data_IF_343190399259
#
_entry.id   IF_343190399259
#
_cell.length_a   1.000
_cell.length_b   1.000
_cell.length_c   1.000
_cell.angle_alpha   90.00
_cell.angle_beta   90.00
_cell.angle_gamma   90.00
#
_symmetry.space_group_name_H-M   'P 1'
#
loop_
_entity.id
_entity.type
_entity.pdbx_description
1 polymer ?
#
# COMPACT_ATOMS: atom_id res chain seq x y z
N UNK A 1 -10.74 55.20 -3.60
CA UNK A 1 -9.43 54.03 -4.56
C UNK A 1 -9.00 55.08 -5.47
N UNK A 2 -8.13 55.91 -5.56
CA UNK A 2 -7.17 56.24 -6.57
C UNK A 2 -7.22 56.47 -7.79
N UNK A 3 -7.73 56.89 -8.77
CA UNK A 3 -7.45 56.55 -10.08
C UNK A 3 -6.14 56.52 -10.44
N UNK A 4 -5.29 56.90 -9.84
CA UNK A 4 -3.66 56.18 -9.96
C UNK A 4 -3.30 54.91 -9.57
N UNK A 5 -4.11 54.62 -8.45
CA UNK A 5 -3.62 52.87 -7.22
C UNK A 5 -4.38 51.87 -8.67
N UNK A 6 -5.76 51.70 -9.35
CA UNK A 6 -6.09 51.45 -10.31
C UNK A 6 -5.28 50.63 -11.09
N UNK A 7 -4.73 50.89 -11.80
CA UNK A 7 -3.85 50.52 -12.74
C UNK A 7 -2.77 49.16 -11.92
N UNK A 8 -2.09 50.03 -11.08
CA UNK A 8 -1.09 49.12 -10.21
C UNK A 8 -1.91 47.57 -9.91
N UNK A 9 -2.81 48.19 -8.98
CA UNK A 9 -3.73 46.84 -8.16
C UNK A 9 -4.07 45.74 -9.55
N UNK A 10 -4.82 46.23 -10.72
CA UNK A 10 -4.90 45.38 -11.38
C UNK A 10 -3.62 44.59 -12.48
N UNK A 11 -2.69 45.63 -11.97
CA UNK A 11 -1.80 44.26 -12.77
C UNK A 11 -0.98 43.66 -11.79
N UNK A 12 -1.02 44.02 -10.64
CA UNK A 12 -0.72 42.89 -9.14
C UNK A 12 -1.81 41.70 -9.12
N UNK A 13 -3.40 41.86 -9.57
CA UNK A 13 -4.20 41.40 -9.52
C UNK A 13 -4.10 40.38 -10.88
N UNK A 14 -3.36 40.76 -12.03
CA UNK A 14 -3.16 40.29 -13.31
C UNK A 14 -2.06 38.93 -13.19
N UNK A 15 -0.83 39.16 -12.25
CA UNK A 15 0.39 38.93 -11.84
C UNK A 15 0.25 37.14 -10.94
N UNK A 16 -0.88 37.86 -10.10
CA UNK A 16 -1.04 36.86 -8.40
C UNK A 16 -1.67 35.64 -9.78
N UNK A 17 -2.77 35.95 -10.53
CA UNK A 17 -3.59 35.53 -11.44
C UNK A 17 -2.29 34.28 -12.17
N UNK A 18 -1.83 35.06 -12.77
CA UNK A 18 -1.05 34.01 -13.84
C UNK A 18 0.24 33.54 -12.75
N UNK A 19 0.75 34.15 -11.68
CA UNK A 19 1.10 33.06 -10.92
C UNK A 19 0.11 31.87 -10.35
N UNK A 20 -1.13 32.13 -9.97
CA UNK A 20 -2.19 30.81 -9.33
C UNK A 20 -2.21 30.08 -10.50
N UNK A 21 -2.45 30.36 -11.41
CA UNK A 21 -2.56 29.40 -13.11
C UNK A 21 -1.18 28.25 -13.33
N UNK A 22 -0.16 29.17 -13.00
CA UNK A 22 0.89 28.40 -13.41
C UNK A 22 1.60 27.57 -12.23
N UNK A 23 0.90 27.75 -11.14
CA UNK A 23 1.27 27.05 -9.68
C UNK A 23 0.32 26.12 -9.85
N UNK A 24 -0.73 26.34 -10.14
CA UNK A 24 -2.18 25.17 -10.87
C UNK A 24 -1.62 24.18 -11.56
N UNK A 25 -0.86 24.75 -12.42
CA UNK A 25 -0.28 23.32 -13.87
C UNK A 25 0.79 22.86 -13.16
N UNK A 26 1.44 23.37 -12.26
CA UNK A 26 2.74 22.62 -12.30
C UNK A 26 2.07 21.64 -10.93
N UNK A 27 1.32 21.86 -10.06
CA UNK A 27 0.91 20.96 -8.77
C UNK A 27 0.02 19.79 -9.84
N UNK A 28 -1.10 20.24 -10.93
CA UNK A 28 -2.22 18.99 -11.55
C UNK A 28 -1.03 18.01 -12.11
N UNK A 29 0.57 18.60 -12.59
CA UNK A 29 1.39 18.00 -13.19
C UNK A 29 2.08 16.60 -12.00
N UNK A 30 2.61 17.27 -11.29
CA UNK A 30 3.26 16.50 -10.01
C UNK A 30 2.32 15.71 -9.47
N UNK A 31 1.41 16.00 -9.06
CA UNK A 31 -0.07 14.89 -8.43
C UNK A 31 -0.59 13.82 -9.73
N UNK A 32 -0.78 14.25 -10.86
CA UNK A 32 -1.26 12.96 -11.66
C UNK A 32 -0.10 12.58 -12.13
N UNK A 33 1.16 13.25 -12.64
CA UNK A 33 1.95 12.39 -13.48
C UNK A 33 2.79 12.31 -12.43
N UNK A 34 3.69 12.83 -11.82
CA UNK A 34 5.25 12.48 -11.23
C UNK A 34 4.89 11.31 -9.61
N UNK A 35 3.73 12.06 -9.13
CA UNK A 35 3.76 11.10 -8.17
C UNK A 35 2.85 10.07 -8.21
N UNK A 36 1.84 9.90 -9.31
CA UNK A 36 1.43 8.15 -9.60
C UNK A 36 2.53 7.56 -10.55
N UNK A 37 3.33 8.23 -10.52
CA UNK A 37 4.39 7.36 -11.68
C UNK A 37 5.39 6.77 -10.33
N UNK A 38 5.71 7.50 -9.30
CA UNK A 38 6.15 6.97 -7.81
C UNK A 38 5.18 6.04 -7.46
N UNK A 39 3.92 6.47 -7.19
CA UNK A 39 3.13 5.38 -6.84
C UNK A 39 3.27 3.85 -7.59
N UNK A 40 2.89 4.19 -9.08
CA UNK A 40 3.30 3.00 -9.67
C UNK A 40 4.77 2.16 -9.44
N UNK A 41 5.84 2.78 -9.55
CA UNK A 41 6.62 2.40 -9.20
C UNK A 41 6.78 1.02 -7.97
N UNK A 42 6.13 1.84 -7.16
CA UNK A 42 6.34 1.39 -5.47
C UNK A 42 5.46 0.56 -5.52
N UNK A 43 4.12 -0.06 -6.21
CA UNK A 43 3.05 -0.38 -6.09
C UNK A 43 4.13 -1.91 -7.07
N UNK A 44 4.40 -1.62 -7.97
CA UNK A 44 5.09 -2.78 -8.91
C UNK A 44 5.98 -3.39 -8.44
N UNK A 45 6.77 -2.89 -7.66
CA UNK A 45 7.68 -3.36 -6.39
C UNK A 45 7.25 -4.03 -5.37
N UNK A 46 6.36 -3.81 -4.76
CA UNK A 46 5.41 -4.27 -3.63
C UNK A 46 4.94 -5.76 -4.19
N UNK A 47 4.16 -5.22 -5.04
CA UNK A 47 3.88 -6.65 -6.16
C UNK A 47 4.83 -7.68 -6.66
N UNK A 48 6.03 -7.72 -6.76
CA UNK A 48 7.29 -8.31 -6.98
C UNK A 48 7.57 -8.79 -5.79
N UNK A 49 7.95 -8.45 -5.12
CA UNK A 49 8.19 -9.32 -3.27
C UNK A 49 7.41 -9.52 -2.95
N UNK A 50 5.86 -9.54 -2.91
CA UNK A 50 4.59 -10.43 -2.75
C UNK A 50 4.49 -11.05 -2.89
N UNK A 51 4.93 -11.79 -4.64
CA UNK A 51 5.18 -12.53 -5.52
C UNK A 51 6.20 -13.63 -5.04
N UNK A 52 7.14 -12.80 -4.72
CA UNK A 52 8.23 -13.79 -4.41
C UNK A 52 8.27 -14.38 -3.25
N UNK A 53 7.66 -13.73 -2.38
CA UNK A 53 7.32 -14.05 -1.13
C UNK A 53 6.30 -15.93 -1.27
N UNK A 54 5.17 -15.17 -1.65
CA UNK A 54 4.22 -16.71 -1.79
C UNK A 54 5.08 -17.45 -2.26
N UNK A 55 6.08 -17.71 -3.77
CA UNK A 55 6.28 -18.37 -4.42
C UNK A 55 7.68 -19.15 -3.60
N UNK A 56 8.30 -18.38 -2.88
CA UNK A 56 9.52 -19.04 -2.19
C UNK A 56 8.55 -19.71 -0.70
N UNK A 57 7.22 -19.02 -0.18
CA UNK A 57 6.49 -20.35 0.92
C UNK A 57 6.40 -20.98 0.34
N UNK A 58 5.57 -21.28 -0.75
CA UNK A 58 4.99 -22.56 -1.72
C UNK A 58 6.14 -23.54 -1.56
N UNK A 59 7.37 -22.51 -2.24
CA UNK A 59 8.69 -23.75 -2.65
C UNK A 59 9.26 -24.50 -1.17
N UNK A 60 8.90 -24.00 -0.08
CA UNK A 60 9.68 -24.22 1.35
C UNK A 60 8.49 -25.38 1.39
N UNK A 61 7.27 -25.10 1.46
CA UNK A 61 6.03 -25.80 1.76
C UNK A 61 6.28 -26.96 0.93
N UNK A 62 6.31 -26.97 -0.06
CA UNK A 62 6.48 -28.25 -1.23
C UNK A 62 7.73 -29.05 -1.04
N UNK A 63 8.65 -28.47 -1.20
CA UNK A 63 10.17 -29.13 -0.67
C UNK A 63 10.00 -29.55 0.42
N UNK A 64 9.20 -29.34 1.44
CA UNK A 64 8.83 -29.39 2.66
C UNK A 64 8.96 -31.36 2.82
N UNK A 65 10.64 -31.90 3.20
CA UNK A 65 10.60 -32.67 3.78
C UNK A 65 9.69 -34.01 4.37
N UNK A 66 8.74 -32.72 5.75
CA UNK A 66 7.83 -33.70 6.49
C UNK A 66 6.84 -34.35 5.08
N UNK A 67 6.33 -34.17 4.08
CA UNK A 67 5.59 -34.51 3.40
C UNK A 67 6.40 -36.33 2.38
N UNK A 68 7.49 -35.64 2.60
CA UNK A 68 7.98 -37.00 1.86
C UNK A 68 8.49 -37.81 2.42
N UNK A 69 9.41 -37.01 3.72
CA UNK A 69 9.61 -37.91 4.68
C UNK A 69 8.28 -38.60 5.15
N UNK A 70 6.93 -38.88 5.23
CA UNK A 70 6.00 -39.11 5.87
C UNK A 70 5.59 -40.01 4.51
N UNK A 71 6.23 -39.63 3.36
CA UNK A 71 5.57 -40.83 2.43
C UNK A 71 6.57 -41.84 2.49
N UNK A 72 8.09 -41.52 2.58
CA UNK A 72 9.30 -42.50 2.96
C UNK A 72 9.16 -43.72 3.86
N UNK A 73 8.82 -43.03 5.09
CA UNK A 73 8.44 -43.79 6.11
C UNK A 73 7.38 -44.68 5.79
N UNK A 74 6.08 -44.13 5.75
CA UNK A 74 5.21 -45.05 5.39
C UNK A 74 4.70 -46.19 4.23
N UNK A 75 6.33 -46.07 3.19
CA UNK A 75 6.51 -47.04 2.15
C UNK A 75 7.45 -47.96 2.64
N UNK A 76 8.29 -47.94 4.05
CA UNK A 76 8.71 -49.31 4.50
C UNK A 76 8.31 -49.80 5.44
N UNK A 77 7.29 -48.93 5.76
CA UNK A 77 6.33 -50.11 7.31
C UNK A 77 6.04 -51.32 6.27
N UNK A 78 6.29 -51.97 5.00
CA UNK A 78 5.62 -52.73 4.18
C UNK A 78 6.39 -53.92 4.47
N UNK A 79 7.82 -53.07 4.21
CA UNK A 79 8.82 -54.05 4.34
C UNK A 79 9.35 -54.59 5.92
N UNK A 80 9.49 -53.68 7.01
CA UNK A 80 9.45 -53.63 8.56
C UNK A 80 8.13 -54.91 9.16
N UNK A 81 7.33 -54.76 8.28
CA UNK A 81 6.37 -55.71 8.63
C UNK A 81 6.68 -57.30 8.07
N UNK A 82 7.25 -57.30 7.19
CA UNK A 82 7.96 -58.54 6.77
C UNK A 82 8.90 -59.81 7.53
N UNK A 83 9.65 -58.29 7.89
CA UNK A 83 11.10 -58.41 8.42
C UNK A 83 10.98 -58.94 10.08
N UNK A 84 9.70 -58.47 10.39
CA UNK A 84 8.97 -58.80 12.01
C UNK A 84 8.38 -60.32 11.50
N UNK A 85 7.89 -60.71 10.44
CA UNK A 85 7.08 -61.59 10.11
C UNK A 85 8.03 -62.88 9.87
N UNK A 86 9.51 -62.49 9.64
CA UNK A 86 10.71 -63.29 9.22
C UNK A 86 11.22 -64.06 10.82
N UNK A 87 10.83 -62.60 11.60
CA UNK A 87 11.97 -62.66 12.98
C UNK A 87 11.27 -63.83 13.75
N UNK A 88 9.98 -63.31 13.89
CA UNK A 88 9.14 -63.83 14.29
C UNK A 88 9.22 -65.62 14.51
N UNK A 89 8.53 -66.08 13.11
CA UNK A 89 8.92 -67.08 12.45
C UNK A 89 10.33 -67.98 13.22
N UNK A 90 11.42 -66.94 12.82
CA UNK A 90 13.06 -67.87 13.27
C UNK A 90 12.81 -67.58 14.60
N UNK A 91 12.35 -66.95 15.47
CA UNK A 91 12.11 -67.11 16.99
C UNK A 91 11.89 -67.96 17.39
N UNK A 92 10.28 -68.07 16.49
CA UNK A 92 9.63 -69.36 17.24
C UNK A 92 10.27 -70.83 16.62
N UNK A 93 10.88 -71.22 15.59
CA UNK A 93 11.79 -72.26 15.19
C UNK A 93 12.98 -72.24 16.49
N UNK A 94 13.65 -70.94 16.64
CA UNK A 94 14.50 -71.13 17.60
C UNK A 94 13.96 -71.31 19.11
N UNK A 95 13.25 -71.47 19.43
CA UNK A 95 12.14 -72.00 20.95
C UNK A 95 12.04 -72.91 20.47
N UNK A 96 11.43 -73.85 19.69
CA UNK A 96 11.18 -75.22 19.35
C UNK A 96 12.90 -75.88 19.07
N UNK A 97 13.41 -75.43 18.61
CA UNK A 97 14.59 -75.78 18.49
C UNK A 97 15.40 -76.07 19.94
N UNK A 98 14.97 -75.73 20.72
CA UNK A 98 15.57 -74.64 22.19
C UNK A 98 14.91 -76.29 23.09
N UNK A 99 13.79 -76.56 22.70
CA UNK A 99 13.02 -76.99 23.79
C UNK A 99 13.58 -78.77 23.26
N UNK A 100 13.29 -79.11 22.24
CA UNK A 100 13.91 -80.35 21.39
C UNK A 100 15.29 -80.33 22.04
N UNK A 101 16.78 -79.61 22.01
CA UNK A 101 17.23 -79.73 22.73
C UNK A 101 17.93 -80.12 23.85
N UNK A 102 16.87 -79.00 24.84
CA UNK A 102 16.54 -79.24 26.10
C UNK A 102 15.95 -80.86 26.84
N UNK A 103 15.14 -81.51 25.89
CA UNK A 103 14.36 -82.51 26.24
C UNK A 103 15.49 -83.80 25.73
N UNK A 104 16.64 -83.62 24.78
CA UNK A 104 17.54 -84.30 24.46
C UNK A 104 18.48 -84.54 25.38
N UNK A 105 19.04 -83.76 25.75
CA UNK A 105 19.96 -83.30 26.33
C UNK A 105 19.17 -84.15 27.87
N UNK A 106 18.10 -83.93 28.57
CA UNK A 106 17.75 -84.21 29.84
C UNK A 106 17.59 -86.22 29.27
N UNK A 107 16.96 -86.48 28.47
CA UNK A 107 16.70 -88.09 27.81
C UNK A 107 18.61 -88.78 28.31
N UNK A 108 19.50 -87.70 27.86
CA UNK A 108 21.01 -88.19 27.69
C UNK A 108 21.26 -87.87 28.86
N UNK A 109 20.97 -87.26 29.63
CA UNK A 109 21.13 -87.26 31.34
C UNK A 109 20.78 -87.97 32.17
N UNK A 110 19.50 -88.62 32.07
CA UNK A 110 18.87 -89.83 32.18
C UNK A 110 19.62 -90.95 32.11
N UNK A 111 19.79 -91.45 30.88
CA UNK A 111 20.23 -93.10 30.19
C UNK A 111 21.35 -92.78 30.73
N UNK A 112 22.50 -92.25 30.68
CA UNK A 112 24.11 -91.47 31.78
C UNK A 112 23.48 -92.07 33.11
N UNK A 113 22.63 -91.36 33.61
CA UNK A 113 23.01 -91.78 35.56
C UNK A 113 22.16 -92.93 35.12
N UNK A 114 21.14 -93.71 34.64
CA UNK A 114 20.93 -95.60 34.54
C UNK A 114 22.26 -96.61 34.25
N UNK A 115 22.76 -95.63 33.20
CA UNK A 115 23.98 -96.74 32.89
C UNK A 115 25.01 -96.63 34.14
N UNK A 116 25.44 -95.34 34.45
CA UNK A 116 26.11 -95.25 36.09
C UNK A 116 25.68 -96.09 36.76
N UNK A 117 24.42 -95.69 37.34
CA UNK A 117 24.12 -96.74 38.27
C UNK A 117 23.86 -98.21 38.24
N UNK A 118 23.83 -98.71 37.00
CA UNK A 118 24.08 -100.22 36.71
C UNK A 118 25.30 -100.92 36.40
N UNK A 119 26.26 -100.03 36.44
CA UNK A 119 27.77 -100.66 36.25
C UNK A 119 28.25 -100.78 37.59
N UNK A 120 28.78 -102.06 37.76
CA UNK A 120 29.54 -102.39 38.72
C UNK A 120 31.12 -102.12 38.94
N UNK A 121 31.74 -102.21 37.70
CA UNK A 121 33.26 -102.31 37.53
C UNK A 121 33.70 -100.83 38.16
N UNK A 122 35.30 -100.68 38.22
CA UNK A 122 36.08 -99.97 39.42
C UNK A 122 35.89 -98.64 38.40
N UNK A 123 36.17 -98.67 37.02
CA UNK A 123 36.24 -97.81 35.92
C UNK A 123 34.98 -97.06 35.98
N UNK A 124 33.94 -97.55 36.53
CA UNK A 124 32.76 -96.98 36.20
C UNK A 124 32.28 -96.01 37.88
N UNK A 125 32.70 -96.68 38.85
CA UNK A 125 32.68 -95.34 40.15
C UNK A 125 33.52 -94.33 39.84
N UNK A 126 34.53 -94.64 39.15
CA UNK A 126 35.78 -93.07 39.06
C UNK A 126 34.92 -92.11 38.36
N UNK A 127 34.24 -92.82 37.02
CA UNK A 127 33.47 -91.61 35.64
C UNK A 127 32.09 -91.70 36.68
N UNK A 128 31.39 -91.96 37.18
CA UNK A 128 30.50 -91.40 38.31
C UNK A 128 30.99 -91.01 39.15
N UNK A 129 31.90 -90.54 39.62
CA UNK A 129 32.20 -89.37 40.77
C UNK A 129 32.97 -88.45 39.96
N UNK A 130 33.40 -88.27 38.56
CA UNK A 130 33.69 -87.35 37.52
C UNK A 130 32.43 -86.38 37.08
N UNK A 131 31.37 -87.36 36.95
CA UNK A 131 30.25 -86.73 35.86
C UNK A 131 29.50 -86.49 37.02
N UNK A 132 28.77 -86.44 38.49
CA UNK A 132 28.48 -85.87 39.66
C UNK A 132 29.17 -84.83 39.83
N UNK A 133 30.13 -84.17 39.25
CA UNK A 133 31.30 -83.12 39.33
C UNK A 133 30.72 -82.45 38.28
N UNK A 134 30.15 -82.63 37.01
CA UNK A 134 29.88 -81.27 35.68
C UNK A 134 28.72 -81.56 35.60
N UNK A 135 27.82 -82.69 36.34
CA UNK A 135 26.40 -82.63 35.87
C UNK A 135 25.31 -81.22 35.80
N UNK A 136 25.87 -80.67 37.15
CA UNK A 136 25.35 -79.28 36.65
C UNK A 136 25.15 -78.42 35.53
N UNK A 137 26.50 -78.44 35.13
CA UNK A 137 26.89 -77.91 33.63
C UNK A 137 26.46 -78.42 32.41
N UNK A 138 25.53 -79.70 32.49
CA UNK A 138 25.05 -80.19 31.45
C UNK A 138 23.31 -79.71 31.60
N UNK A 139 23.80 -78.45 31.53
CA UNK A 139 21.81 -77.55 31.02
C UNK A 139 22.25 -76.33 30.13
N UNK A 140 20.82 -76.51 29.61
CA UNK A 140 20.96 -75.49 28.26
C UNK A 140 20.50 -74.04 28.77
N UNK A 141 21.23 -73.28 29.38
CA UNK A 141 21.33 -71.73 29.89
C UNK A 141 20.73 -70.99 28.39
N UNK A 142 19.58 -71.21 27.90
CA UNK A 142 18.97 -70.28 26.76
C UNK A 142 18.29 -69.51 27.56
N UNK A 143 18.56 -67.87 27.23
CA UNK A 143 17.57 -66.52 27.43
C UNK A 143 16.36 -66.49 26.11
N UNK A 144 15.98 -67.79 25.87
CA UNK A 144 14.99 -67.62 24.77
C UNK A 144 13.88 -66.85 25.14
N UNK A 145 13.13 -67.55 26.48
CA UNK A 145 12.11 -66.44 26.87
C UNK A 145 12.17 -65.38 27.39
N UNK A 146 13.32 -64.85 27.14
CA UNK A 146 12.94 -63.49 27.57
C UNK A 146 12.93 -62.63 26.07
N UNK A 147 12.84 -63.15 24.71
CA UNK A 147 12.32 -62.70 23.70
C UNK A 147 10.70 -61.79 23.92
N UNK A 148 11.05 -60.91 23.12
CA UNK A 148 9.73 -60.08 23.41
C UNK A 148 8.24 -60.62 22.34
N UNK A 149 7.70 -59.82 22.59
CA UNK A 149 6.35 -60.56 21.79
C UNK A 149 6.28 -59.72 21.04
N UNK A 150 6.04 -59.78 19.35
CA UNK A 150 6.52 -58.98 18.26
C UNK A 150 4.42 -58.66 17.83
N UNK A 151 3.86 -59.59 17.95
CA UNK A 151 2.37 -59.83 17.83
C UNK A 151 1.74 -58.61 17.62
N UNK A 152 1.68 -57.72 18.85
CA UNK A 152 1.08 -56.42 18.95
C UNK A 152 1.93 -55.39 17.95
N UNK A 153 2.98 -55.53 17.81
CA UNK A 153 3.84 -54.46 16.96
C UNK A 153 3.31 -54.52 15.61
N UNK A 154 3.43 -56.31 14.69
CA UNK A 154 3.34 -56.67 13.36
C UNK A 154 1.42 -56.29 13.12
N UNK A 155 0.29 -56.09 14.67
CA UNK A 155 -0.54 -56.31 14.49
C UNK A 155 -0.98 -54.20 13.85
N UNK A 156 -0.52 -53.70 15.17
CA UNK A 156 -0.22 -51.92 14.61
C UNK A 156 -0.25 -51.67 13.21
N UNK A 157 1.33 -52.58 12.80
CA UNK A 157 1.28 -51.92 11.62
C UNK A 157 0.61 -52.28 10.61
N UNK A 158 0.29 -53.70 10.71
CA UNK A 158 -1.14 -53.83 9.75
C UNK A 158 -2.17 -53.14 9.79
N UNK A 159 -2.86 -52.98 10.53
CA UNK A 159 -3.79 -51.92 10.71
C UNK A 159 -3.62 -50.87 9.92
N UNK A 160 -2.74 -50.11 10.15
CA UNK A 160 -1.95 -48.84 9.40
C UNK A 160 -2.05 -49.16 8.02
N UNK A 161 -1.18 -50.19 7.44
CA UNK A 161 -1.08 -50.39 5.71
C UNK A 161 -2.89 -51.09 5.62
N UNK A 162 -3.62 -51.96 6.01
CA UNK A 162 -4.34 -52.21 6.16
C UNK A 162 -5.58 -50.79 5.78
N UNK A 163 -5.40 -49.39 6.50
CA UNK A 163 -6.40 -48.42 6.79
C UNK A 163 -6.08 -47.59 5.11
N UNK A 164 -5.02 -48.36 4.75
CA UNK A 164 -4.37 -47.82 2.68
C UNK A 164 -3.77 -46.52 2.99
N UNK A 165 -2.83 -46.38 4.44
CA UNK A 165 -2.06 -44.81 4.52
C UNK A 165 -1.28 -44.39 3.60
N UNK A 166 -1.12 -45.19 3.02
CA UNK A 166 0.03 -45.30 2.12
C UNK A 166 -0.62 -44.34 0.75
N UNK A 167 -1.77 -44.85 0.29
CA UNK A 167 -2.82 -44.34 -0.66
C UNK A 167 -3.23 -42.88 0.03
N UNK A 168 -3.56 -42.36 0.80
CA UNK A 168 -4.45 -41.34 1.75
C UNK A 168 -2.92 -40.25 1.68
N UNK A 169 -2.06 -40.50 2.39
CA UNK A 169 -0.28 -39.44 2.28
C UNK A 169 -0.20 -39.29 1.13
N UNK A 170 -0.17 -40.00 -0.25
CA UNK A 170 0.33 -39.76 -1.75
C UNK A 170 -0.86 -39.35 -2.32
N UNK A 171 -2.31 -39.54 -1.46
CA UNK A 171 -3.20 -38.14 -2.12
C UNK A 171 -3.00 -36.51 -1.85
N UNK A 172 -2.49 -36.78 -0.69
CA UNK A 172 -2.50 -35.53 -0.10
C UNK A 172 -1.24 -34.67 -0.56
N UNK A 173 -0.16 -35.50 -0.88
CA UNK A 173 0.56 -35.05 -1.50
C UNK A 173 0.30 -34.21 -3.36
N UNK A 174 0.10 -34.74 -3.72
CA UNK A 174 -0.64 -34.83 -5.18
C UNK A 174 -1.04 -33.78 -5.08
N UNK A 175 -2.88 -33.39 -3.91
CA UNK A 175 -2.90 -32.94 -3.87
C UNK A 175 -2.56 -31.21 -3.37
N UNK A 176 -1.72 -31.14 -2.65
CA UNK A 176 -0.56 -29.99 -2.18
C UNK A 176 0.19 -29.57 -3.21
N UNK A 177 0.66 -30.42 -4.24
CA UNK A 177 1.12 -30.17 -5.82
C UNK A 177 1.06 -29.66 -6.41
N UNK A 178 -0.46 -29.92 -6.43
CA UNK A 178 -1.75 -29.32 -7.48
C UNK A 178 -1.88 -27.60 -7.19
N UNK A 179 -2.03 -27.32 -5.34
CA UNK A 179 -2.66 -26.40 -5.01
C UNK A 179 -1.25 -25.63 -5.47
N UNK A 180 -0.28 -26.08 -4.93
CA UNK A 180 1.23 -25.30 -5.19
C UNK A 180 1.16 -24.99 -6.39
N UNK A 181 1.39 -25.58 -7.54
CA UNK A 181 1.31 -25.22 -9.08
C UNK A 181 0.09 -24.29 -9.47
N UNK A 182 -1.30 -24.30 -8.98
CA UNK A 182 -2.18 -23.36 -9.50
C UNK A 182 -1.59 -22.24 -8.69
N UNK A 183 -1.55 -22.07 -7.43
CA UNK A 183 -0.74 -20.54 -6.65
C UNK A 183 0.25 -19.99 -7.63
N UNK A 184 1.15 -20.91 -7.92
CA UNK A 184 2.38 -20.58 -8.71
C UNK A 184 1.60 -19.55 -9.65
N UNK A 185 1.43 -20.44 -10.80
CA UNK A 185 0.63 -20.04 -11.94
C UNK A 185 -0.22 -18.85 -11.61
N UNK A 186 -1.37 -18.79 -10.82
CA UNK A 186 -2.09 -17.23 -10.69
C UNK A 186 -1.30 -16.47 -10.41
N UNK A 187 -0.34 -16.13 -9.69
CA UNK A 187 0.59 -15.31 -9.41
C UNK A 187 1.67 -14.83 -10.34
N UNK A 188 2.10 -15.96 -11.26
CA UNK A 188 2.95 -15.47 -12.40
C UNK A 188 1.88 -14.83 -13.39
N UNK A 189 0.34 -14.98 -13.64
CA UNK A 189 -0.43 -14.50 -14.40
C UNK A 189 -1.15 -13.03 -14.16
N UNK A 190 -1.40 -12.61 -12.90
CA UNK A 190 -2.12 -11.89 -12.44
C UNK A 190 -1.69 -10.64 -11.62
N UNK A 191 -0.06 -10.94 -11.18
CA UNK A 191 0.73 -9.96 -10.68
C UNK A 191 0.89 -8.75 -12.59
N UNK A 192 1.33 -9.20 -13.36
CA UNK A 192 1.39 -8.94 -14.21
C UNK A 192 0.19 -8.03 -14.80
N UNK A 193 -1.33 -8.46 -14.82
CA UNK A 193 -2.21 -8.21 -15.12
C UNK A 193 -2.38 -6.53 -14.21
N UNK A 194 -2.39 -6.79 -13.26
CA UNK A 194 -2.99 -5.90 -12.24
C UNK A 194 -1.71 -4.79 -12.65
N UNK A 195 -0.36 -4.87 -12.55
CA UNK A 195 0.57 -3.91 -13.59
C UNK A 195 0.26 -3.42 -14.30
N UNK A 196 -0.17 -4.28 -15.40
CA UNK A 196 -1.33 -3.68 -16.85
C UNK A 196 -1.85 -2.44 -16.19
N UNK A 197 -2.86 -3.27 -15.64
CA UNK A 197 -4.20 -2.30 -15.44
C UNK A 197 -3.76 -0.85 -14.54
N UNK A 198 -2.82 -0.62 -13.55
CA UNK A 198 -2.12 0.45 -12.90
C UNK A 198 -1.64 1.15 -13.95
N UNK A 199 -0.75 0.61 -14.91
CA UNK A 199 0.34 1.60 -15.83
C UNK A 199 -1.35 2.10 -16.59
N UNK A 200 -2.31 1.58 -16.95
CA UNK A 200 -3.45 1.94 -17.59
C UNK A 200 -3.84 3.36 -17.39
N UNK A 201 -4.28 3.07 -16.04
CA UNK A 201 -4.63 4.19 -15.13
C UNK A 201 -3.57 5.35 -15.07
N UNK A 202 -2.55 5.21 -15.28
CA UNK A 202 -1.63 6.13 -15.09
C UNK A 202 -1.46 7.05 -16.43
N UNK A 203 -1.56 6.71 -17.50
CA UNK A 203 -1.64 6.80 -18.57
C UNK A 203 -3.64 7.78 -18.95
N UNK A 204 -4.31 6.88 -18.31
CA UNK A 204 -5.48 7.98 -18.29
C UNK A 204 -5.46 9.23 -17.42
N UNK A 205 -4.59 9.17 -16.38
CA UNK A 205 -4.33 10.37 -15.49
C UNK A 205 -3.27 11.48 -15.87
N UNK A 206 -2.61 10.83 -17.01
CA UNK A 206 -1.98 11.51 -17.80
C UNK A 206 -3.03 12.31 -18.83
N UNK A 207 -3.74 11.99 -19.60
CA UNK A 207 -3.93 12.35 -20.37
C UNK A 207 -5.52 13.44 -19.80
N UNK A 208 -5.87 13.07 -18.59
CA UNK A 208 -6.54 14.09 -17.47
C UNK A 208 -5.85 15.50 -17.16
N UNK A 209 -4.39 15.56 -16.87
CA UNK A 209 -3.40 16.61 -17.06
C UNK A 209 -3.49 17.41 -18.04
N UNK A 210 -3.62 16.34 -19.05
CA UNK A 210 -2.98 17.26 -20.42
C UNK A 210 -4.66 18.17 -20.51
N UNK A 211 -5.57 17.71 -20.67
CA UNK A 211 -6.79 18.28 -20.20
C UNK A 211 -7.00 19.46 -19.44
N UNK A 212 -7.17 19.30 -18.16
CA UNK A 212 -6.76 20.53 -17.34
C UNK A 212 -5.55 21.17 -17.78
N UNK A 213 -3.95 21.17 -18.04
CA UNK A 213 -3.23 22.15 -18.54
C UNK A 213 -3.78 22.92 -20.25
N UNK A 214 -4.79 22.22 -20.26
CA UNK A 214 -5.00 23.14 -21.45
C UNK A 214 -5.99 23.79 -21.54
N UNK A 215 -7.40 23.64 -20.33
CA UNK A 215 -8.56 24.82 -19.84
C UNK A 215 -7.22 25.95 -18.78
N UNK A 216 -6.55 25.29 -18.14
CA UNK A 216 -5.77 26.77 -17.74
C UNK A 216 -4.81 27.48 -18.27
N UNK A 217 -4.64 26.88 -19.73
CA UNK A 217 -3.40 27.55 -20.45
C UNK A 217 -4.65 28.95 -21.17
N UNK A 218 -5.71 28.58 -21.21
CA UNK A 218 -6.70 29.53 -21.88
C UNK A 218 -6.72 30.88 -21.47
N UNK A 219 -6.94 30.63 -19.87
CA UNK A 219 -6.46 32.65 -19.45
C UNK A 219 -5.69 33.69 -19.81
N UNK A 220 -4.38 32.79 -19.88
CA UNK A 220 -2.95 33.24 -20.46
C UNK A 220 -3.19 34.28 -21.44
N UNK A 221 -3.81 34.30 -22.85
CA UNK A 221 -3.97 35.03 -23.85
C UNK A 221 -4.50 36.49 -23.25
N UNK A 222 -5.52 36.50 -22.62
CA UNK A 222 -6.47 36.90 -22.52
C UNK A 222 -6.04 38.09 -20.95
N UNK A 223 -5.15 37.28 -20.10
CA UNK A 223 -4.40 38.03 -18.92
C UNK A 223 -2.98 38.90 -19.59
N UNK A 224 -2.38 38.36 -20.79
CA UNK A 224 -1.16 39.14 -21.13
C UNK A 224 -2.50 40.20 -22.24
N UNK A 225 -3.01 40.46 -22.43
CA UNK A 225 -3.94 41.34 -23.20
C UNK A 225 -4.19 42.43 -22.17
N UNK A 226 -4.76 41.98 -21.38
CA UNK A 226 -4.92 42.82 -20.19
C UNK A 226 -3.94 43.89 -19.46
N UNK A 227 -3.04 43.25 -19.38
CA UNK A 227 -1.52 43.41 -18.93
C UNK A 227 -0.87 44.67 -20.01
N UNK A 228 -1.16 44.06 -21.27
CA UNK A 228 -0.53 45.71 -22.00
C UNK A 228 -2.01 46.99 -21.82
N UNK A 229 -2.91 46.39 -22.15
CA UNK A 229 -4.06 47.62 -21.31
C UNK A 229 -3.74 48.35 -20.32
N UNK A 230 -3.52 47.73 -19.34
CA UNK A 230 -3.14 48.03 -18.39
C UNK A 230 -1.86 49.58 -18.27
N UNK A 231 -1.08 48.58 -18.96
CA UNK A 231 -0.19 49.54 -18.69
C UNK A 231 -0.11 51.02 -19.96
N UNK A 232 -1.03 50.71 -20.83
CA UNK A 232 -1.36 51.63 -21.85
C UNK A 232 -2.10 52.16 -21.23
N UNK A 233 -3.32 52.06 -20.57
CA UNK A 233 -3.94 52.81 -19.47
C UNK A 233 -3.43 53.65 -18.69
N UNK A 234 -2.28 52.84 -17.83
CA UNK A 234 -1.47 53.97 -16.98
C UNK A 234 -0.48 55.03 -17.26
N UNK A 235 -0.06 54.79 -18.29
CA UNK A 235 0.33 55.74 -19.54
C UNK A 235 -0.44 57.07 -19.67
N UNK A 236 -1.73 56.58 -20.38
CA UNK A 236 -2.36 57.56 -20.39
C UNK A 236 -3.05 58.72 -19.05
N UNK A 237 -2.88 57.64 -17.72
CA UNK A 237 -3.42 58.27 -16.44
C UNK A 237 -2.31 59.15 -16.03
N UNK A 238 -0.94 58.84 -16.09
CA UNK A 238 -0.28 59.66 -16.04
C UNK A 238 0.20 60.83 -16.70
N UNK A 239 -0.25 60.93 -17.95
CA UNK A 239 -0.16 62.12 -19.05
C UNK A 239 -1.24 63.17 -18.18
N UNK A 240 -2.22 62.57 -18.24
CA UNK A 240 -3.82 63.10 -18.44
C UNK A 240 -4.36 63.58 -17.08
N UNK A 241 -3.33 63.26 -16.12
CA UNK A 241 -4.22 63.88 -14.48
C UNK A 241 -3.81 65.18 -14.44
N UNK A 242 -2.54 65.70 -14.57
CA UNK A 242 -2.65 66.88 -14.12
C UNK A 242 -3.94 68.18 -14.70
N UNK A 243 -3.59 67.86 -16.41
CA UNK A 243 -4.70 68.38 -17.28
C UNK A 243 -6.01 68.63 -16.30
N UNK A 244 -6.38 66.47 -16.24
CA UNK A 244 -7.85 66.58 -15.24
C UNK A 244 -7.69 67.46 -13.45
N UNK A 245 -6.24 67.38 -13.54
CA UNK A 245 -6.77 68.62 -11.96
C UNK A 245 -7.00 70.02 -12.26
N UNK A 246 -5.88 70.42 -13.23
CA UNK A 246 -6.18 71.93 -13.47
C UNK A 246 -8.03 72.37 -13.75
N UNK A 247 -8.39 71.55 -14.93
CA UNK A 247 -9.46 71.69 -15.35
C UNK A 247 -10.85 72.06 -14.31
N UNK A 248 -10.32 71.06 -13.53
CA UNK A 248 -11.68 70.75 -11.78
C UNK A 248 -11.53 71.88 -11.27
N UNK A 249 -10.08 72.42 -11.37
CA UNK A 249 -9.85 73.85 -10.37
C UNK A 249 -10.16 75.51 -11.25
N UNK A 250 -9.90 74.96 -12.27
CA UNK A 250 -10.64 76.00 -13.24
C UNK A 250 -12.11 76.33 -12.95
N UNK A 251 -12.96 74.84 -13.06
CA UNK A 251 -14.43 74.91 -13.18
C UNK A 251 -14.80 75.33 -12.09
N UNK A 252 -13.93 74.81 -10.87
CA UNK A 252 -14.47 74.96 -9.38
C UNK A 252 -14.24 76.87 -8.99
N UNK A 253 -13.39 76.91 -9.95
CA UNK A 253 -12.98 78.65 -9.35
C UNK A 253 -13.68 79.62 -10.27
N UNK A 254 -14.44 79.12 -11.16
CA UNK A 254 -15.33 80.09 -12.24
C UNK A 254 -16.67 79.72 -11.37
N UNK A 255 -17.07 78.39 -10.91
CA UNK A 255 -18.25 78.51 -10.15
C UNK A 255 -18.49 79.24 -8.89
N UNK A 256 -17.34 79.26 -8.25
CA UNK A 256 -17.04 80.11 -6.94
C UNK A 256 -17.33 81.99 -7.02
N UNK A 257 -16.67 81.86 -8.39
CA UNK A 257 -16.68 83.36 -8.66
C UNK A 257 -18.17 83.82 -8.95
N UNK A 258 -18.89 82.88 -9.76
CA UNK A 258 -20.27 83.04 -9.99
C UNK A 258 -21.35 83.62 -8.70
N UNK A 259 -20.91 82.50 -7.87
CA UNK A 259 -21.08 82.47 -6.29
C UNK A 259 -21.48 83.82 -5.79
N UNK A 260 -20.03 84.40 -5.76
CA UNK A 260 -19.66 85.65 -5.28
C UNK A 260 -20.53 86.57 -5.55
N UNK A 261 -20.68 86.99 -7.20
CA UNK A 261 -21.43 87.59 -7.90
C UNK A 261 -22.60 88.15 -7.23
N UNK A 262 -23.50 86.75 -7.46
CA UNK A 262 -24.54 86.49 -6.88
C UNK A 262 -24.68 86.96 -5.55
N UNK A 263 -23.85 87.01 -4.42
CA UNK A 263 -23.77 86.63 -3.27
C UNK A 263 -23.83 88.37 -3.08
N UNK A 264 -22.78 89.46 -3.88
CA UNK A 264 -22.81 90.38 -3.63
C UNK A 264 -23.92 91.35 -4.28
N UNK A 265 -24.55 90.60 -5.62
CA UNK A 265 -25.45 91.44 -5.73
C UNK A 265 -27.08 91.00 -4.62
N UNK A 266 -26.90 90.42 -4.17
CA UNK A 266 -27.97 90.05 -3.18
C UNK A 266 -27.25 91.16 -1.80
N UNK A 267 -26.55 90.99 -1.26
CA UNK A 267 -26.09 92.35 -0.38
C UNK A 267 -26.41 93.77 -0.43
N UNK A 268 -26.04 93.93 -1.03
CA UNK A 268 -26.46 95.26 -2.85
C UNK A 268 -28.04 95.45 -2.26
N UNK A 269 -28.86 94.48 -2.90
CA UNK A 269 -30.00 94.15 -3.11
C UNK A 269 -30.38 94.64 -1.79
N UNK A 270 -30.12 94.05 -0.60
CA UNK A 270 -30.47 93.96 0.66
C UNK A 270 -30.47 95.12 1.45
N UNK A 271 -29.39 95.54 1.29
CA UNK A 271 -28.04 97.34 2.59
C UNK A 271 -28.83 98.57 1.41
N UNK A 272 -29.51 98.33 0.52
CA UNK A 272 -30.08 99.36 0.16
C UNK A 272 -31.40 99.80 0.61
N UNK A 273 -31.23 101.04 1.36
CA UNK A 273 -32.42 102.31 1.68
C UNK A 273 -33.76 101.80 0.40
N UNK A 274 -34.75 101.60 1.28
CA UNK A 274 -36.04 101.48 0.94
C UNK A 274 -36.06 102.56 0.47
N UNK A 275 -36.98 103.22 -0.71
CA UNK A 275 -36.89 104.58 -1.28
C UNK A 275 -38.20 105.58 -0.51
N UNK A 276 -37.76 106.69 -0.12
CA UNK A 276 -38.64 107.23 0.38
C UNK A 276 -38.88 108.44 -0.55
N UNK A 277 -40.27 109.09 -0.75
CA UNK A 277 -40.76 109.86 -2.07
C UNK A 277 -40.04 110.93 -2.51
N UNK A 278 -38.70 111.59 -1.38
CA UNK A 278 -37.89 112.57 -2.27
C UNK A 278 -36.54 112.32 -2.44
N UNK A 279 -36.45 110.67 -2.45
CA UNK A 279 -34.89 110.58 -2.91
C UNK A 279 -34.97 109.15 -4.16
N UNK A 280 -35.78 109.48 -5.50
CA UNK A 280 -35.74 108.39 -6.34
C UNK A 280 -34.40 108.76 -7.45
N UNK A 281 -34.40 109.65 -7.39
CA UNK A 281 -33.37 109.99 -8.63
C UNK A 281 -31.99 109.91 -8.63
N UNK A 282 -31.90 109.74 -7.00
CA UNK A 282 -30.04 109.14 -6.78
C UNK A 282 -29.58 107.58 -6.51
N UNK A 283 -30.46 106.53 -6.64
CA UNK A 283 -31.09 105.21 -6.70
C UNK A 283 -29.70 104.76 -6.93
N UNK A 284 -28.34 104.26 -6.47
CA UNK A 284 -27.07 103.67 -7.09
C UNK A 284 -27.61 101.98 -7.85
N UNK A 285 -27.53 102.26 -8.57
CA UNK A 285 -28.11 100.65 -9.67
C UNK A 285 -27.16 99.50 -9.72
N UNK A 286 -25.53 99.67 -8.23
CA UNK A 286 -24.90 99.08 -8.39
C UNK A 286 -25.57 97.36 -8.39
N UNK A 287 -26.23 97.19 -7.70
CA UNK A 287 -27.01 95.88 -7.40
C UNK A 287 -27.56 94.93 -8.65
N UNK A 288 -28.28 95.77 -9.32
CA UNK A 288 -28.26 95.26 -10.93
C UNK A 288 -27.36 94.90 -12.08
N UNK A 289 -26.06 95.86 -11.57
CA UNK A 289 -25.29 95.26 -12.53
C UNK A 289 -24.49 94.13 -12.08
N UNK A 290 -23.91 93.73 -11.16
CA UNK A 290 -23.81 92.39 -10.46
C UNK A 290 -24.45 91.33 -10.98
N UNK A 291 -25.89 91.34 -10.81
CA UNK A 291 -26.52 90.34 -11.53
C UNK A 291 -26.42 90.17 -12.18
N UNK A 292 -26.76 91.54 -13.55
CA UNK A 292 -26.66 91.04 -14.96
C UNK A 292 -25.19 90.56 -15.45
N UNK A 293 -24.08 91.27 -14.90
CA UNK A 293 -23.06 90.12 -14.59
C UNK A 293 -22.67 88.72 -14.68
N UNK A 294 -23.53 88.46 -13.69
CA UNK A 294 -23.46 86.96 -12.98
C UNK A 294 -24.04 86.21 -14.43
N UNK A 295 -25.40 86.91 -14.74
CA UNK A 295 -26.08 86.13 -15.56
C UNK A 295 -25.59 85.82 -16.95
N UNK A 296 -24.80 87.09 -17.50
CA UNK A 296 -23.99 87.36 -18.54
C UNK A 296 -23.03 86.26 -18.43
N UNK A 297 -22.01 86.12 -17.86
CA UNK A 297 -21.21 84.97 -17.20
C UNK A 297 -21.40 83.68 -17.42
N UNK A 298 -22.60 83.44 -16.79
CA UNK A 298 -23.53 81.85 -16.90
C UNK A 298 -23.89 81.78 -18.50
N UNK A 299 -24.86 82.79 -19.08
CA UNK A 299 -25.02 82.59 -20.54
C UNK A 299 -23.93 82.28 -21.15
N UNK A 300 -22.14 83.04 -21.46
CA UNK A 300 -21.59 82.99 -22.23
C UNK A 300 -20.53 81.63 -22.01
N UNK A 301 -20.93 80.70 -20.45
CA UNK A 301 -20.11 79.85 -20.41
C UNK A 301 -21.36 78.53 -20.86
N UNK A 302 -22.30 78.40 -20.67
CA UNK A 302 -23.28 77.23 -20.75
C UNK A 302 -23.71 77.33 -22.02
N UNK A 303 -23.45 78.59 -22.94
CA UNK A 303 -24.12 78.25 -24.18
C UNK A 303 -23.33 79.07 -25.37
#
# INVERSE_FOLDING_TARGET
MSVKQMPKALNQSTDDLMLYLNNTQLEVNTLLRTNFDQLEHELSDSLDKSGLIVKNRIAILSEAAALDNLTDIVSKLGSVLEDLKTLSGETTELRLLTVQLQSRLSRIKEDLDKFLQQCRDRVCTELKFKYNRVMESFSVSTRIDDLPDLSPLMQNISNLLNANIVNEIRKGKEAFDEISFKIQATVNHTIPDIKKQIRAVGLDLGLVADDINQVLRRPFADLAKVKSNVYTGQTYIEKYEIYRWYACLAGASILSLILILYSFGLLCGVCNQQPTRHNYKWRSKSSSRFFCCGIVLVVLLFF
#
